data_IF_628496402464
#
_entry.id   IF_628496402464
#
_cell.length_a   1.000
_cell.length_b   1.000
_cell.length_c   1.000
_cell.angle_alpha   90.00
_cell.angle_beta   90.00
_cell.angle_gamma   90.00
#
_symmetry.space_group_name_H-M   'P 1'
#
loop_
_entity.id
_entity.type
_entity.pdbx_description
1 polymer ?
#
# COMPACT_ATOMS: atom_id res chain seq x y z
N UNK A 1 -0.17 16.69 -25.95
CA UNK A 1 0.95 15.78 -25.69
C UNK A 1 0.75 15.26 -24.03
N UNK A 2 0.48 13.93 -23.77
CA UNK A 2 0.01 13.37 -22.94
C UNK A 2 0.43 12.55 -21.89
N UNK A 3 1.11 12.44 -20.77
CA UNK A 3 1.50 11.63 -19.57
C UNK A 3 1.27 10.27 -20.01
N UNK A 4 2.45 9.74 -19.74
CA UNK A 4 2.87 7.86 -20.26
C UNK A 4 2.75 7.32 -19.08
N UNK A 5 2.78 7.91 -17.77
CA UNK A 5 2.79 6.71 -16.80
C UNK A 5 3.31 7.64 -15.55
N UNK A 6 2.84 7.12 -14.23
CA UNK A 6 3.60 7.50 -12.87
C UNK A 6 5.04 6.61 -12.63
N UNK A 7 6.31 7.23 -12.50
CA UNK A 7 7.06 7.11 -12.38
C UNK A 7 7.61 6.53 -10.89
N UNK A 8 7.35 8.14 -10.25
CA UNK A 8 7.64 7.33 -8.67
C UNK A 8 6.48 8.11 -7.99
N UNK A 9 6.40 7.90 -6.42
CA UNK A 9 6.06 8.87 -5.65
C UNK A 9 6.87 9.04 -4.43
N UNK A 10 7.11 10.10 -3.85
CA UNK A 10 7.57 10.85 -3.02
C UNK A 10 6.64 10.79 -1.23
N UNK A 11 7.24 10.08 0.13
CA UNK A 11 6.87 10.23 1.03
C UNK A 11 7.65 10.60 1.67
N UNK A 12 7.10 11.77 2.60
CA UNK A 12 8.30 11.91 4.07
C UNK A 12 8.45 10.87 4.56
N UNK A 13 9.34 10.75 5.53
CA UNK A 13 9.90 9.66 6.60
C UNK A 13 10.74 10.31 7.82
N UNK A 14 10.44 10.09 8.95
CA UNK A 14 11.17 10.57 10.17
C UNK A 14 12.41 9.46 10.37
N UNK A 15 12.17 8.21 10.05
CA UNK A 15 13.88 7.38 9.75
C UNK A 15 14.13 6.97 8.47
N UNK A 16 14.47 7.26 7.43
CA UNK A 16 15.30 6.66 6.08
C UNK A 16 15.28 5.38 6.12
N UNK A 17 16.53 4.83 7.58
CA UNK A 17 16.72 3.24 7.43
C UNK A 17 15.63 2.36 8.12
N UNK A 18 14.76 2.81 9.12
CA UNK A 18 13.62 2.09 9.49
C UNK A 18 12.68 1.99 8.26
N UNK A 19 11.99 3.07 7.70
CA UNK A 19 11.40 3.14 6.34
C UNK A 19 12.08 2.46 5.16
N UNK A 20 12.93 2.55 4.70
CA UNK A 20 13.71 1.62 4.02
C UNK A 20 13.69 -0.15 4.61
N UNK A 21 13.90 -0.52 5.46
CA UNK A 21 13.55 -1.86 6.56
C UNK A 21 11.98 -1.97 6.23
N UNK A 22 10.87 -1.38 6.43
CA UNK A 22 9.68 -1.65 6.26
C UNK A 22 9.46 -1.78 5.16
N UNK A 23 9.59 -1.27 3.44
CA UNK A 23 9.27 -1.13 2.69
C UNK A 23 10.10 -2.56 2.04
N UNK A 24 11.59 -2.83 2.39
CA UNK A 24 11.47 -4.21 1.82
C UNK A 24 11.22 -4.97 2.43
N UNK A 25 10.78 -5.54 3.81
CA UNK A 25 10.40 -6.47 4.40
C UNK A 25 8.83 -6.48 3.80
N UNK A 26 8.02 -5.59 3.75
CA UNK A 26 6.96 -5.77 3.29
C UNK A 26 6.40 -5.62 2.17
N UNK A 27 6.96 -5.40 1.36
CA UNK A 27 6.65 -5.21 -0.64
C UNK A 27 8.10 -5.84 -1.12
N UNK A 28 8.99 -5.78 -0.15
CA UNK A 28 9.74 -6.23 -1.70
C UNK A 28 11.20 -5.09 -1.82
N UNK A 29 10.74 -4.26 -1.11
CA UNK A 29 11.22 -3.11 -2.25
C UNK A 29 13.20 -2.85 -2.06
N UNK A 30 13.64 -2.41 -3.48
CA UNK A 30 15.17 -2.86 -3.64
C UNK A 30 15.44 -1.18 -3.64
N UNK A 31 16.73 -1.16 -2.36
CA UNK A 31 17.56 -0.15 -2.55
C UNK A 31 18.35 0.67 -3.76
N UNK A 32 17.89 1.80 -4.17
CA UNK A 32 18.44 2.09 -5.88
C UNK A 32 19.66 2.87 -5.40
N UNK A 33 20.44 3.76 -5.88
CA UNK A 33 21.47 5.07 -5.91
C UNK A 33 20.57 6.30 -5.93
N UNK A 34 20.57 6.73 -5.14
CA UNK A 34 20.54 8.59 -5.06
C UNK A 34 21.01 9.58 -4.78
N UNK A 35 20.56 10.40 -6.12
CA UNK A 35 20.80 11.86 -5.95
C UNK A 35 21.66 12.47 -4.67
N UNK A 36 22.19 12.99 -4.74
CA UNK A 36 23.02 14.26 -4.03
C UNK A 36 21.62 15.34 -4.03
N UNK A 37 20.97 15.92 -3.00
CA UNK A 37 20.05 17.02 -3.44
C UNK A 37 20.21 17.92 -2.09
N UNK A 38 20.91 17.62 -1.63
CA UNK A 38 21.91 18.85 -0.30
C UNK A 38 20.47 18.45 1.03
N UNK A 39 19.59 17.53 0.85
CA UNK A 39 18.46 17.06 1.93
C UNK A 39 19.18 15.10 2.13
N UNK A 40 18.83 14.15 3.12
CA UNK A 40 18.56 13.40 3.35
C UNK A 40 17.41 12.71 2.30
N UNK A 41 18.16 11.86 0.98
CA UNK A 41 16.93 10.70 0.53
C UNK A 41 17.27 9.81 0.51
N UNK A 42 16.28 9.10 0.09
CA UNK A 42 16.77 7.42 -0.24
C UNK A 42 15.54 6.52 -1.71
N UNK A 43 15.91 6.34 -2.61
CA UNK A 43 15.10 6.08 -3.57
C UNK A 43 15.02 4.12 -3.87
N UNK A 44 14.30 3.82 -3.74
CA UNK A 44 13.62 2.45 -3.62
C UNK A 44 12.87 1.98 -4.75
N UNK A 45 13.07 0.92 -5.51
CA UNK A 45 12.01 0.56 -6.36
C UNK A 45 11.34 -0.41 -6.25
N UNK A 46 10.19 -0.49 -6.24
CA UNK A 46 8.77 -1.76 -6.09
C UNK A 46 8.36 -1.70 -7.78
N UNK A 47 8.67 -3.17 -7.89
CA UNK A 47 8.24 -3.45 -9.35
C UNK A 47 8.61 -2.34 -10.29
N UNK A 48 7.57 -1.67 -11.47
CA UNK A 48 8.05 0.04 -12.04
C UNK A 48 8.42 1.05 -11.75
N UNK A 49 8.08 1.33 -10.68
CA UNK A 49 7.71 2.55 -9.45
C UNK A 49 9.05 2.40 -9.02
N UNK A 50 8.86 3.99 -8.53
CA UNK A 50 10.33 4.30 -7.38
C UNK A 50 9.27 4.96 -6.05
N UNK A 51 10.04 4.80 -5.09
CA UNK A 51 9.33 5.16 -3.64
C UNK A 51 10.42 6.08 -3.45
N UNK A 52 10.21 7.51 -3.38
CA UNK A 52 11.69 8.17 -3.10
C UNK A 52 10.95 8.63 -1.23
N UNK A 53 12.06 8.25 -0.59
CA UNK A 53 11.86 8.65 0.73
C UNK A 53 13.05 9.62 1.26
N UNK A 54 11.79 11.05 1.40
CA UNK A 54 12.26 11.72 2.05
C UNK A 54 12.56 12.20 3.96
N UNK A 55 13.55 12.77 4.30
CA UNK A 55 13.72 12.98 5.65
C UNK A 55 12.73 14.08 6.37
N UNK A 56 11.57 13.75 7.04
CA UNK A 56 11.15 14.75 7.44
C UNK A 56 10.54 14.34 9.10
N UNK A 57 11.37 15.05 10.06
CA UNK A 57 10.66 14.46 11.29
C UNK A 57 8.92 14.70 10.99
N UNK A 58 8.55 15.41 11.06
CA UNK A 58 6.44 15.59 11.03
C UNK A 58 5.98 13.82 10.44
N UNK A 59 6.69 13.15 9.68
CA UNK A 59 5.97 12.32 9.11
C UNK A 59 5.11 12.41 7.73
N UNK A 60 4.37 11.50 7.83
CA UNK A 60 3.29 11.32 6.97
C UNK A 60 1.63 11.60 8.01
N UNK A 61 0.75 11.42 7.55
CA UNK A 61 -0.30 11.06 8.21
C UNK A 61 -1.65 11.84 7.28
N UNK A 62 -2.92 11.67 7.22
CA UNK A 62 -4.33 11.66 6.52
C UNK A 62 -4.34 10.66 5.90
N UNK A 63 -5.30 10.87 4.89
CA UNK A 63 -5.85 10.26 4.06
C UNK A 63 -5.11 9.78 2.68
N UNK A 64 -4.55 10.59 2.33
CA UNK A 64 -3.25 10.52 1.07
C UNK A 64 -2.81 9.41 1.25
N UNK A 65 -2.77 8.27 -0.11
CA UNK A 65 -2.29 7.16 0.09
C UNK A 65 -1.74 6.92 -1.43
N UNK A 66 -1.19 6.21 -1.73
CA UNK A 66 -0.65 5.26 -2.77
C UNK A 66 -1.06 3.78 -2.91
N UNK A 67 -1.26 3.37 -4.08
CA UNK A 67 -1.39 1.99 -4.13
C UNK A 67 -0.50 0.97 -4.64
N UNK A 68 -0.35 -0.09 -4.49
CA UNK A 68 0.88 -1.39 -5.33
C UNK A 68 0.06 -1.87 -5.39
N UNK A 69 0.43 -3.02 -6.34
CA UNK A 69 0.05 -4.28 -6.51
C UNK A 69 0.51 -5.35 -6.50
N UNK A 70 0.15 -6.60 -5.56
CA UNK A 70 0.99 -7.53 -5.35
C UNK A 70 -0.05 -9.11 -6.14
N UNK A 71 0.80 -9.96 -6.57
CA UNK A 71 0.53 -11.23 -7.15
C UNK A 71 -0.49 -12.19 -6.24
N UNK A 72 -0.08 -12.33 -5.18
CA UNK A 72 -0.62 -12.72 -3.45
C UNK A 72 -0.82 -11.71 -2.65
N UNK A 73 -2.07 -11.69 -1.60
CA UNK A 73 -2.01 -10.90 -0.98
C UNK A 73 -1.32 -11.60 0.37
N UNK A 74 -1.90 -12.65 0.13
CA UNK A 74 -1.72 -13.45 2.15
C UNK A 74 -0.14 -13.68 2.01
N UNK A 75 0.70 -13.33 1.49
CA UNK A 75 2.19 -13.21 2.40
C UNK A 75 2.26 -11.95 3.13
N UNK A 76 1.77 -10.54 2.05
CA UNK A 76 2.13 -9.40 2.65
C UNK A 76 0.75 -9.38 4.01
N UNK A 77 -0.55 -9.77 4.13
CA UNK A 77 -0.96 -9.93 5.53
C UNK A 77 -0.48 -9.77 6.50
N UNK A 78 0.27 -11.04 6.72
CA UNK A 78 0.83 -11.95 7.57
C UNK A 78 1.98 -11.09 7.89
N UNK A 79 3.07 -10.26 6.88
CA UNK A 79 3.95 -9.30 7.51
C UNK A 79 3.26 -8.33 8.08
N UNK A 80 2.12 -7.45 7.28
CA UNK A 80 2.13 -6.56 8.05
C UNK A 80 1.05 -6.49 9.08
N UNK A 81 0.73 -7.74 9.78
CA UNK A 81 0.09 -8.43 11.05
C UNK A 81 1.47 -8.51 12.16
N UNK A 82 2.12 -8.77 11.34
CA UNK A 82 3.92 -8.94 12.51
C UNK A 82 4.10 -7.85 12.31
N UNK A 83 4.42 -6.32 11.61
CA UNK A 83 4.77 -5.50 11.91
C UNK A 83 4.10 -4.47 12.26
N UNK A 84 2.54 -5.17 13.10
CA UNK A 84 1.63 -4.26 13.53
C UNK A 84 1.24 -2.86 12.74
N UNK A 85 1.16 -3.12 11.37
CA UNK A 85 0.94 -2.13 10.44
C UNK A 85 -0.25 -1.98 10.13
N UNK A 86 -1.43 -2.75 10.37
CA UNK A 86 -2.35 -2.80 9.83
C UNK A 86 -2.95 -1.90 10.37
N UNK A 87 -3.90 -1.22 9.39
CA UNK A 87 -4.86 0.30 9.54
C UNK A 87 -6.44 -0.09 9.89
N UNK A 88 -6.91 -0.45 10.83
CA UNK A 88 -8.41 -0.13 10.91
C UNK A 88 -8.83 1.10 11.11
N UNK A 89 -8.31 2.02 10.83
CA UNK A 89 -8.71 3.49 10.63
C UNK A 89 -9.09 3.73 9.39
N UNK A 90 -8.14 3.58 8.45
CA UNK A 90 -8.41 3.21 7.22
C UNK A 90 -9.70 2.87 6.37
N UNK A 91 -10.38 3.69 6.00
CA UNK A 91 -11.98 3.46 5.52
C UNK A 91 -12.58 2.66 6.14
N UNK A 92 -12.69 2.52 7.40
CA UNK A 92 -13.76 1.78 8.58
C UNK A 92 -12.78 0.45 8.67
N UNK A 93 -11.83 0.11 8.12
CA UNK A 93 -11.63 -1.45 8.18
C UNK A 93 -10.58 -1.25 7.06
N UNK A 94 -9.29 -2.21 7.48
CA UNK A 94 -7.89 -2.69 7.24
C UNK A 94 -8.02 -3.72 5.87
N UNK A 95 -9.28 -4.34 5.41
CA UNK A 95 -9.18 -5.26 4.49
C UNK A 95 -10.26 -5.61 3.89
N UNK A 96 -10.33 -5.13 2.64
CA UNK A 96 -11.89 -5.07 1.67
C UNK A 96 -11.41 -5.84 0.75
N UNK A 97 -12.60 -6.49 0.34
CA UNK A 97 -13.07 -6.99 -0.91
C UNK A 97 -14.14 -6.09 -2.12
N UNK A 98 -13.62 -5.54 -2.81
CA UNK A 98 -14.69 -4.81 -4.15
C UNK A 98 -15.06 -5.42 -4.77
N UNK A 99 -16.14 -4.78 -5.20
CA UNK A 99 -17.11 -5.34 -6.24
C UNK A 99 -16.76 -6.43 -7.63
N UNK A 100 -15.43 -6.09 -7.76
CA UNK A 100 -14.79 -6.60 -8.97
C UNK A 100 -13.98 -7.99 -8.46
N UNK A 101 -13.83 -8.30 -7.37
CA UNK A 101 -12.90 -9.15 -6.57
C UNK A 101 -11.64 -8.87 -6.32
N UNK A 102 -11.27 -7.56 -6.18
CA UNK A 102 -9.92 -6.89 -5.82
C UNK A 102 -10.02 -6.62 -4.51
N UNK A 103 -9.05 -7.33 -3.70
CA UNK A 103 -8.62 -7.61 -2.37
C UNK A 103 -7.59 -5.96 -2.30
N UNK A 104 -8.46 -4.98 -1.27
CA UNK A 104 -7.48 -3.16 -0.76
C UNK A 104 -7.06 -3.74 1.03
N UNK A 105 -5.79 -3.98 0.94
CA UNK A 105 -5.14 -3.77 2.36
C UNK A 105 -4.54 -2.22 2.76
N UNK A 106 -4.94 -2.15 3.92
CA UNK A 106 -4.50 -0.65 4.35
C UNK A 106 -3.20 -0.56 5.30
N UNK A 107 -2.44 -0.43 5.29
CA UNK A 107 -1.23 -0.44 6.08
C UNK A 107 -0.72 0.86 6.34
N UNK A 108 0.21 1.13 7.47
CA UNK A 108 0.63 2.33 7.78
C UNK A 108 2.32 1.61 7.78
N UNK A 109 2.49 2.84 7.23
CA UNK A 109 4.26 2.94 7.89
C UNK A 109 4.97 3.36 9.14
N UNK A 110 6.30 3.07 9.87
CA UNK A 110 7.02 3.97 10.59
C UNK A 110 6.73 5.13 10.45
N UNK A 111 6.26 5.53 9.39
CA UNK A 111 5.96 7.49 9.51
C UNK A 111 4.78 7.97 9.53
N UNK A 112 3.71 7.02 9.58
CA UNK A 112 2.22 7.10 9.51
C UNK A 112 2.00 7.27 8.43
N UNK A 113 2.72 7.49 6.79
CA UNK A 113 2.21 7.22 5.60
C UNK A 113 1.18 6.35 5.20
N UNK A 114 -0.08 6.34 4.94
CA UNK A 114 -0.78 5.34 4.35
C UNK A 114 -0.53 4.28 3.08
N UNK A 115 -0.36 3.25 2.95
CA UNK A 115 -0.24 2.69 1.48
C UNK A 115 -1.14 1.59 1.04
N UNK A 116 -2.12 1.22 0.20
CA UNK A 116 -2.78 0.51 -0.04
C UNK A 116 -2.01 -0.79 -0.91
N UNK A 117 -2.39 -1.66 -0.78
CA UNK A 117 -1.73 -2.75 -1.28
C UNK A 117 -2.66 -3.93 -1.78
N UNK A 118 -3.01 -3.96 -3.37
CA UNK A 118 -4.35 -4.73 -3.94
C UNK A 118 -3.72 -5.84 -4.72
N UNK A 119 -4.51 -6.76 -4.42
CA UNK A 119 -4.37 -8.36 -4.80
C UNK A 119 -5.81 -8.49 -5.61
N UNK A 120 -5.61 -9.36 -6.95
CA UNK A 120 -6.86 -10.09 -7.04
C UNK A 120 -7.08 -11.39 -6.23
N UNK A 121 -6.11 -11.48 -5.79
CA UNK A 121 -5.90 -12.76 -4.72
C UNK A 121 -5.80 -12.70 -3.26
N UNK A 122 -6.84 -13.36 -2.62
CA UNK A 122 -6.50 -13.31 -1.47
C UNK A 122 -5.97 -14.50 -0.41
N UNK A 123 -5.05 -15.11 -1.46
CA UNK A 123 -4.50 -16.52 -1.14
C UNK A 123 -5.81 -17.69 -0.76
N UNK A 124 -5.59 -18.17 0.44
CA UNK A 124 -5.97 -19.46 0.29
C UNK A 124 -7.72 -19.20 0.82
N UNK A 125 -8.56 -20.44 0.10
CA UNK A 125 -10.04 -20.02 1.24
C UNK A 125 -9.63 -20.93 2.65
N UNK A 126 -10.16 -20.06 3.29
CA UNK A 126 -10.09 -19.82 5.11
C UNK A 126 -8.82 -19.78 5.66
N UNK A 127 -7.76 -18.77 5.24
CA UNK A 127 -6.31 -18.23 5.33
C UNK A 127 -6.88 -16.99 6.05
N UNK A 128 -5.90 -16.45 6.87
CA UNK A 128 -6.59 -15.35 7.96
C UNK A 128 -6.55 -14.02 7.29
N UNK A 129 -6.17 -13.86 6.09
CA UNK A 129 -6.54 -12.32 5.08
C UNK A 129 -8.05 -12.86 4.37
N UNK A 130 -8.36 -14.34 4.12
CA UNK A 130 -9.70 -14.35 3.44
C UNK A 130 -10.83 -14.23 4.84
N UNK A 131 -10.18 -14.87 5.56
CA UNK A 131 -11.67 -14.68 7.10
C UNK A 131 -11.73 -13.22 7.80
N UNK A 132 -10.67 -12.47 7.29
CA UNK A 132 -10.57 -11.01 8.07
C UNK A 132 -11.48 -10.06 7.06
N UNK A 133 -11.02 -10.44 5.72
CA UNK A 133 -11.83 -9.69 4.34
C UNK A 133 -13.10 -8.82 4.77
N UNK A 134 -13.40 -8.04 4.67
CA UNK A 134 -14.83 -7.15 4.49
C UNK A 134 -15.45 -7.04 3.01
N UNK A 135 -16.81 -7.35 2.68
CA UNK A 135 -16.51 -7.35 1.27
C UNK A 135 -17.46 -5.65 1.33
N UNK A 136 -17.20 -5.08 0.48
CA UNK A 136 -17.71 -3.77 -0.05
C UNK A 136 -19.24 -3.66 0.08
N UNK A 137 -19.84 -4.76 -0.65
CA UNK A 137 -21.37 -4.98 -1.30
C UNK A 137 -22.46 -4.94 -0.22
N UNK A 138 -21.63 -5.91 1.18
CA UNK A 138 -22.15 -5.66 2.29
C UNK A 138 -22.02 -4.31 3.15
N UNK A 139 -21.26 -3.23 3.12
CA UNK A 139 -21.12 -2.86 3.70
C UNK A 139 -21.35 -1.07 2.99
N UNK A 140 -21.67 -1.22 2.09
CA UNK A 140 -22.29 -0.01 1.28
C UNK A 140 -23.08 -0.27 -0.11
N UNK A 141 -23.87 0.46 -0.03
CA UNK A 141 -25.15 0.20 -0.90
C UNK A 141 -24.16 0.52 -2.33
N UNK A 142 -24.61 -0.33 -3.72
CA UNK A 142 -24.01 -0.43 -4.55
C UNK A 142 -24.67 0.02 -5.91
N UNK A 143 -24.78 0.90 -6.62
CA UNK A 143 -25.45 0.74 -7.69
C UNK A 143 -25.06 0.20 -9.47
N UNK A 144 -25.60 0.45 -10.43
CA UNK A 144 -25.08 -0.59 -11.75
C UNK A 144 -23.84 0.20 -11.95
N UNK A 145 -23.47 1.62 -11.77
CA UNK A 145 -22.25 2.55 -12.14
C UNK A 145 -21.20 1.52 -10.86
N UNK A 146 -21.45 1.55 -9.89
CA UNK A 146 -20.38 1.33 -8.59
C UNK A 146 -19.81 -0.12 -9.52
N UNK A 147 -20.73 -1.37 -9.95
CA UNK A 147 -20.54 -2.48 -9.56
C UNK A 147 -19.52 -2.94 -10.97
N UNK A 148 -19.65 -1.83 -12.09
CA UNK A 148 -18.65 -1.58 -13.19
C UNK A 148 -17.59 -0.68 -12.47
N UNK A 149 -16.97 -0.49 -11.85
CA UNK A 149 -15.42 0.11 -11.38
C UNK A 149 -14.90 -1.24 -11.22
N UNK A 150 -13.28 -0.97 -12.10
CA UNK A 150 -12.20 -2.24 -12.08
C UNK A 150 -11.14 -1.02 -11.74
N UNK A 151 -10.65 -1.49 -10.66
CA UNK A 151 -8.93 -1.00 -10.31
C UNK A 151 -7.58 -1.44 -11.62
N UNK A 152 -7.32 -0.59 -11.98
CA UNK A 152 -6.24 -0.27 -13.02
C UNK A 152 -5.38 -1.58 -12.25
N UNK A 153 -4.97 -2.65 -12.62
CA UNK A 153 -3.46 -3.70 -12.00
C UNK A 153 -2.45 -3.91 -12.82
#
# INVERSE_FOLDING_TARGET
>A
MAATGINHVTIPTRDLGESERFYADLLGAERLASPNFGAPVRWLRVGGVQIHLLEDSRGGGGPGHFGVTVDDLAPVYERARALDALDPAANGHYLWELPDGVMQLYVRDPSDNLVEVNARDAGAPGGAAHTDRRLLVDAQPQNEENLRARLLM
#
